data_IF_013150096153
#
_entry.id   IF_013150096153
#
_cell.length_a   1.000
_cell.length_b   1.000
_cell.length_c   1.000
_cell.angle_alpha   90.00
_cell.angle_beta   90.00
_cell.angle_gamma   90.00
#
_symmetry.space_group_name_H-M   'P 1'
#
loop_
_entity.id
_entity.type
_entity.pdbx_description
1 polymer ?
#
# COMPACT_ATOMS: atom_id res chain seq x y z
N UNK A 1 -0.68 22.73 20.70
CA UNK A 1 -0.40 20.99 20.08
C UNK A 1 1.41 21.39 19.55
N UNK A 2 1.99 20.18 20.39
CA UNK A 2 3.44 19.74 19.77
C UNK A 2 3.20 19.54 18.22
N UNK A 3 4.15 20.20 17.54
CA UNK A 3 4.73 20.05 16.37
C UNK A 3 5.19 18.64 15.74
N UNK A 4 4.52 18.15 14.75
CA UNK A 4 4.85 16.47 14.30
C UNK A 4 6.15 16.58 14.24
N UNK A 5 7.05 16.06 14.45
CA UNK A 5 8.58 15.47 14.30
C UNK A 5 8.48 15.74 12.39
N UNK A 6 7.53 14.55 11.89
CA UNK A 6 7.38 14.23 10.72
C UNK A 6 6.28 15.00 9.89
N UNK A 7 6.96 14.99 8.52
CA UNK A 7 5.82 15.96 7.64
C UNK A 7 4.60 15.24 7.10
N UNK A 8 5.16 13.29 6.90
CA UNK A 8 4.22 12.36 6.94
C UNK A 8 4.18 11.89 8.15
N UNK A 9 2.94 11.40 8.52
CA UNK A 9 2.70 10.63 9.66
C UNK A 9 1.96 9.44 9.24
N UNK A 10 2.46 8.09 9.48
CA UNK A 10 1.60 6.47 9.52
C UNK A 10 0.28 6.50 10.73
N UNK A 11 1.65 6.73 11.51
CA UNK A 11 0.76 6.81 13.07
C UNK A 11 0.80 7.66 13.98
N UNK A 12 -0.28 8.27 14.74
CA UNK A 12 -0.20 9.57 15.51
C UNK A 12 0.97 8.92 16.70
N UNK A 13 1.01 10.04 18.03
CA UNK A 13 1.78 9.52 18.89
C UNK A 13 1.32 8.35 19.69
N UNK A 14 2.22 7.40 19.80
CA UNK A 14 1.59 5.91 21.16
C UNK A 14 1.51 6.49 22.57
N UNK A 15 1.39 5.56 23.36
CA UNK A 15 1.37 5.94 24.55
C UNK A 15 2.56 6.37 25.13
N UNK A 16 3.54 6.54 24.07
CA UNK A 16 4.90 6.83 25.06
C UNK A 16 5.50 7.89 24.23
N UNK A 17 4.74 8.46 23.29
CA UNK A 17 4.77 9.60 22.76
C UNK A 17 5.45 9.34 21.65
N UNK A 18 5.67 8.58 20.88
CA UNK A 18 6.00 8.07 19.50
C UNK A 18 5.49 8.32 18.19
N UNK A 19 5.27 9.22 17.43
CA UNK A 19 5.29 8.83 16.07
C UNK A 19 5.82 8.17 14.92
N UNK A 20 4.95 7.83 13.95
CA UNK A 20 5.75 7.02 13.20
C UNK A 20 5.75 7.74 12.09
N UNK A 21 6.57 7.84 11.05
CA UNK A 21 6.82 8.68 9.33
C UNK A 21 6.47 7.75 8.37
N UNK A 22 5.52 8.10 7.57
CA UNK A 22 5.46 7.04 6.51
C UNK A 22 6.18 6.01 6.00
N UNK A 23 7.39 6.86 5.56
CA UNK A 23 8.80 6.00 4.94
C UNK A 23 9.09 4.76 5.83
N UNK A 24 9.37 5.12 7.30
CA UNK A 24 9.59 4.01 8.35
C UNK A 24 8.79 3.15 8.58
N UNK A 25 7.43 3.74 8.09
CA UNK A 25 6.04 2.75 8.50
C UNK A 25 5.79 1.51 7.18
N UNK A 26 5.75 1.77 5.84
CA UNK A 26 6.01 1.05 4.90
C UNK A 26 7.39 0.14 4.94
N UNK A 27 8.52 0.61 5.29
CA UNK A 27 9.42 -0.26 4.96
C UNK A 27 9.90 -0.81 5.66
N UNK A 28 9.39 -0.79 7.30
CA UNK A 28 9.04 -1.35 8.66
C UNK A 28 8.12 -2.85 8.28
N UNK A 29 7.10 -2.50 7.59
CA UNK A 29 5.81 -3.68 7.33
C UNK A 29 6.46 -4.21 6.31
N UNK A 30 7.14 -4.02 4.70
CA UNK A 30 7.65 -4.70 4.20
C UNK A 30 8.90 -5.47 4.09
N UNK A 31 9.82 -4.46 5.40
CA UNK A 31 10.83 -6.36 5.55
C UNK A 31 9.94 -7.18 6.49
N UNK A 32 9.00 -6.96 7.43
CA UNK A 32 8.83 -8.10 8.64
C UNK A 32 7.70 -8.56 6.97
N UNK A 33 6.67 -8.44 6.51
CA UNK A 33 6.02 -8.83 5.46
C UNK A 33 7.12 -9.98 4.59
N UNK A 34 7.87 -9.37 4.11
CA UNK A 34 9.30 -10.39 3.62
C UNK A 34 9.88 -11.52 4.67
N UNK A 35 9.88 -11.40 5.83
CA UNK A 35 10.23 -12.40 6.49
C UNK A 35 9.38 -13.79 7.10
N UNK A 36 8.18 -13.55 6.69
CA UNK A 36 7.19 -14.38 6.12
C UNK A 36 7.09 -14.69 5.10
N UNK A 37 8.01 -14.75 4.10
CA UNK A 37 7.72 -15.84 3.06
C UNK A 37 8.37 -16.75 3.30
N UNK A 38 7.49 -18.16 2.57
CA UNK A 38 8.16 -19.33 2.68
C UNK A 38 9.32 -19.70 2.08
N UNK A 39 9.47 -18.87 0.65
CA UNK A 39 10.49 -18.84 -0.47
C UNK A 39 10.96 -17.98 -0.80
N UNK A 40 11.96 -17.51 -1.24
CA UNK A 40 12.77 -16.69 -1.77
C UNK A 40 11.92 -15.73 -2.71
N UNK A 41 11.33 -16.62 -3.43
CA UNK A 41 10.44 -16.29 -4.77
C UNK A 41 9.30 -15.44 -4.29
N UNK A 42 8.96 -15.20 -3.44
CA UNK A 42 7.72 -14.47 -2.72
C UNK A 42 8.13 -13.58 -2.16
N UNK A 43 9.27 -13.48 -1.64
CA UNK A 43 10.12 -12.51 -0.61
C UNK A 43 9.84 -10.70 -1.50
N UNK A 44 9.69 -11.16 -2.74
CA UNK A 44 9.53 -9.80 -3.02
C UNK A 44 7.99 -9.15 -3.35
N UNK A 45 7.10 -10.09 -3.58
CA UNK A 45 5.74 -9.81 -3.33
C UNK A 45 5.26 -9.47 -2.27
N UNK A 46 5.75 -10.15 -0.90
CA UNK A 46 5.46 -9.56 0.45
C UNK A 46 5.85 -8.13 0.68
N UNK A 47 7.19 -7.99 -0.09
CA UNK A 47 7.76 -6.78 0.47
C UNK A 47 6.91 -5.77 0.08
N UNK A 48 6.43 -5.76 -1.87
CA UNK A 48 5.65 -4.68 -2.13
C UNK A 48 4.02 -4.67 -1.41
N UNK A 49 3.63 -5.87 -1.01
CA UNK A 49 2.44 -6.04 -0.34
C UNK A 49 2.68 -4.72 1.03
N UNK A 50 3.68 -5.13 1.89
CA UNK A 50 4.68 -4.36 3.00
C UNK A 50 4.50 -2.50 2.36
N UNK A 51 5.13 -2.29 1.09
CA UNK A 51 5.46 -1.07 1.04
C UNK A 51 4.25 -0.40 0.30
N UNK A 52 2.94 -1.43 -0.30
CA UNK A 52 2.08 -0.34 -0.66
C UNK A 52 0.73 -0.01 0.26
N UNK A 53 0.82 -1.38 1.23
CA UNK A 53 -0.40 -1.20 1.50
C UNK A 53 -1.11 -0.05 2.41
N UNK A 54 -0.39 1.13 2.61
CA UNK A 54 -0.96 2.32 3.28
C UNK A 54 -0.06 3.48 2.71
N UNK A 55 0.09 3.39 1.39
CA UNK A 55 0.55 4.73 0.68
C UNK A 55 -0.99 5.74 0.33
N UNK A 56 -2.18 5.15 0.44
CA UNK A 56 -2.91 6.34 0.63
C UNK A 56 -2.71 7.17 1.17
N UNK A 57 -2.32 6.91 2.98
CA UNK A 57 -2.08 7.52 3.93
C UNK A 57 -1.05 9.08 3.81
N UNK A 58 -0.21 8.83 2.49
CA UNK A 58 0.28 10.14 1.43
C UNK A 58 -0.67 11.57 1.51
N UNK A 59 -1.75 10.80 1.36
CA UNK A 59 -3.67 11.83 0.47
C UNK A 59 -3.76 12.72 1.98
N UNK A 60 -3.78 14.07 1.58
CA UNK A 60 -3.79 15.60 1.66
C UNK A 60 -5.18 15.15 3.25
N UNK A 61 -6.18 14.67 2.78
CA UNK A 61 -7.09 14.23 3.58
C UNK A 61 -6.73 13.23 4.52
N UNK A 62 -5.76 12.43 4.44
CA UNK A 62 -5.47 11.06 5.82
C UNK A 62 -4.38 12.13 6.51
N UNK A 63 -3.67 12.71 5.79
CA UNK A 63 -2.67 13.74 6.75
C UNK A 63 -3.46 14.57 7.70
N UNK A 64 -4.76 15.41 6.90
CA UNK A 64 -5.53 16.23 8.11
C UNK A 64 -6.20 15.30 9.37
N UNK A 65 -7.14 14.17 8.89
CA UNK A 65 -7.25 13.50 9.62
C UNK A 65 -6.39 12.65 10.87
N UNK A 66 -5.83 12.70 10.68
CA UNK A 66 -4.19 11.96 11.36
C UNK A 66 -3.90 13.11 12.73
N UNK A 67 -4.01 14.48 12.71
CA UNK A 67 -3.53 15.11 12.96
C UNK A 67 -4.68 16.12 14.16
N UNK A 68 -5.86 15.86 12.76
CA UNK A 68 -6.83 17.48 14.01
C UNK A 68 -7.96 16.17 14.21
N UNK A 69 -8.06 15.01 13.37
CA UNK A 69 -9.22 13.73 13.53
C UNK A 69 -10.41 14.39 13.14
N UNK A 70 -10.26 14.99 12.04
CA UNK A 70 -10.90 15.51 10.85
C UNK A 70 -11.89 14.19 10.03
N UNK A 71 -12.43 14.10 9.29
CA UNK A 71 -13.12 13.53 8.88
C UNK A 71 -12.28 11.81 8.06
N UNK A 72 -12.37 10.89 8.54
CA UNK A 72 -11.43 9.82 8.31
C UNK A 72 -12.09 9.46 6.78
N UNK A 73 -10.88 9.45 5.69
CA UNK A 73 -9.73 9.04 4.57
C UNK A 73 -9.88 7.49 4.16
N UNK A 74 -10.42 6.86 3.47
CA UNK A 74 -10.09 5.54 3.21
C UNK A 74 -9.00 5.72 2.16
N UNK A 75 -7.42 4.96 2.91
CA UNK A 75 -6.36 4.68 2.51
C UNK A 75 -6.01 3.96 1.37
N UNK A 76 -6.66 2.64 1.71
CA UNK A 76 -6.05 0.96 1.53
C UNK A 76 -5.75 0.77 -0.27
N UNK A 77 -7.02 1.67 -1.03
CA UNK A 77 -7.27 1.89 -2.33
C UNK A 77 -6.13 2.17 -3.27
N UNK A 78 -5.54 2.87 -2.52
CA UNK A 78 -4.41 3.88 -3.09
C UNK A 78 -3.43 2.54 -3.69
N UNK A 79 -2.92 2.07 -2.73
CA UNK A 79 -1.55 1.10 -3.22
C UNK A 79 -2.24 -0.20 -4.23
N UNK A 80 -3.29 -0.35 -3.64
CA UNK A 80 -3.77 -1.54 -4.87
C UNK A 80 -4.18 -0.82 -5.89
N UNK A 81 -4.74 0.64 -6.08
CA UNK A 81 -4.19 1.24 -8.03
C UNK A 81 -2.83 1.27 -8.51
N UNK A 82 -2.07 0.86 -7.20
CA UNK A 82 -0.66 1.68 -7.87
C UNK A 82 -0.25 0.10 -8.25
N UNK A 83 -0.69 -1.01 -8.15
CA UNK A 83 -0.35 -2.32 -7.68
C UNK A 83 -0.89 -2.82 -9.04
N UNK A 84 -2.19 -2.01 -9.25
CA UNK A 84 -3.25 -2.52 -10.78
C UNK A 84 -2.15 -2.00 -12.02
N UNK A 85 -2.09 -0.87 -11.75
CA UNK A 85 -1.32 0.13 -12.67
C UNK A 85 -0.13 -0.68 -13.05
N UNK A 86 0.38 -1.18 -12.17
CA UNK A 86 1.73 -1.77 -12.42
C UNK A 86 1.33 -3.16 -13.37
N UNK A 87 0.33 -3.78 -13.37
CA UNK A 87 0.06 -5.20 -13.92
C UNK A 87 -0.21 -5.90 -12.51
N UNK A 88 0.62 -6.27 -11.49
CA UNK A 88 0.57 -6.19 -9.88
C UNK A 88 -1.20 -7.27 -9.44
N UNK A 89 -1.37 -7.84 -9.74
CA UNK A 89 -2.50 -8.06 -9.92
C UNK A 89 -2.72 -9.13 -8.33
N UNK A 90 -1.68 -9.60 -8.53
CA UNK A 90 -1.71 -10.64 -6.96
C UNK A 90 -1.05 -9.69 -5.90
N UNK A 91 -0.28 -8.29 -5.79
CA UNK A 91 -0.49 -7.46 -5.20
C UNK A 91 -1.70 -6.51 -4.66
N UNK A 92 -2.32 -6.20 -5.89
CA UNK A 92 -3.60 -5.74 -5.75
C UNK A 92 -4.56 -5.99 -4.42
N UNK A 93 -5.03 -7.25 -4.54
CA UNK A 93 -5.99 -7.55 -3.80
C UNK A 93 -5.18 -7.49 -2.66
N UNK A 94 -4.28 -8.10 -1.84
CA UNK A 94 -4.48 -8.37 -0.36
C UNK A 94 -3.98 -6.63 -0.28
N UNK A 95 -3.42 -6.24 -0.87
CA UNK A 95 -3.28 -4.30 -0.38
C UNK A 95 -4.81 -3.92 -0.66
N UNK A 96 -5.91 -3.74 -1.11
CA UNK A 96 -6.94 -3.29 -1.00
C UNK A 96 -7.67 -4.28 0.39
N UNK A 97 -7.93 -5.51 0.54
CA UNK A 97 -7.97 -6.02 1.68
C UNK A 97 -8.14 -6.28 2.85
N UNK A 98 -6.67 -5.42 2.82
CA UNK A 98 -6.15 -5.16 4.37
C UNK A 98 -6.64 -4.98 5.81
N UNK A 99 -7.60 -4.33 5.46
CA UNK A 99 -8.77 -3.59 6.71
C UNK A 99 -10.02 -4.11 6.33
N UNK A 100 -10.76 -4.51 5.17
CA UNK A 100 -11.78 -5.11 5.24
C UNK A 100 -12.23 -6.37 4.86
N UNK A 101 -11.11 -6.81 4.17
CA UNK A 101 -10.95 -8.51 3.72
C UNK A 101 -10.93 -8.72 2.31
N UNK A 102 -11.00 -9.90 1.77
CA UNK A 102 -10.86 -9.62 -0.01
C UNK A 102 -11.72 -9.20 -0.86
N UNK A 103 -12.50 -8.15 -1.68
CA UNK A 103 -13.47 -7.86 -1.96
C UNK A 103 -13.42 -8.98 -3.21
N UNK A 104 -14.15 -9.23 -3.87
CA UNK A 104 -14.66 -9.74 -5.36
C UNK A 104 -13.70 -8.77 -6.30
N UNK A 105 -14.03 -9.58 -7.39
CA UNK A 105 -13.02 -9.16 -8.67
C UNK A 105 -13.98 -7.78 -9.13
N UNK A 106 -15.10 -7.84 -9.79
CA UNK A 106 -15.98 -6.38 -9.63
C UNK A 106 -15.56 -5.63 -8.53
N UNK A 107 -16.24 -5.61 -7.45
CA UNK A 107 -16.21 -4.56 -6.52
C UNK A 107 -14.39 -4.05 -6.24
N UNK A 108 -13.43 -4.71 -6.34
CA UNK A 108 -11.83 -4.19 -6.80
C UNK A 108 -12.19 -3.25 -8.35
N UNK A 109 -12.88 -4.07 -9.14
CA UNK A 109 -12.62 -3.05 -10.34
C UNK A 109 -13.29 -1.58 -10.47
N UNK A 110 -14.39 -1.92 -9.63
CA UNK A 110 -15.20 -0.73 -9.52
C UNK A 110 -14.23 0.33 -8.48
N UNK A 111 -13.71 0.24 -7.42
CA UNK A 111 -13.22 0.98 -6.44
C UNK A 111 -12.00 1.13 -7.28
N UNK A 112 -10.94 0.51 -7.93
CA UNK A 112 -10.07 1.35 -8.64
C UNK A 112 -10.51 1.93 -9.57
N UNK A 113 -11.14 2.04 -10.22
CA UNK A 113 -11.93 2.67 -11.39
C UNK A 113 -12.26 4.12 -11.00
N UNK A 114 -13.11 4.04 -9.58
CA UNK A 114 -13.27 5.15 -8.69
C UNK A 114 -11.61 6.42 -8.21
N UNK A 115 -10.45 4.98 -8.14
CA UNK A 115 -9.29 6.05 -7.81
C UNK A 115 -8.40 6.50 -8.94
N UNK A 116 -9.33 6.35 -10.55
CA UNK A 116 -8.81 6.75 -11.93
C UNK A 116 -9.12 8.00 -12.08
N UNK A 117 -10.48 7.96 -11.59
CA UNK A 117 -10.90 9.12 -11.75
C UNK A 117 -10.86 10.67 -10.63
N UNK A 118 -9.95 10.31 -10.02
CA UNK A 118 -9.57 11.25 -8.85
C UNK A 118 -8.04 11.77 -8.78
N UNK A 119 -7.96 12.25 -10.27
CA UNK A 119 -6.47 12.95 -10.47
C UNK A 119 -5.62 13.49 -9.36
N UNK A 120 -6.90 14.33 -8.90
CA UNK A 120 -6.05 15.38 -8.47
C UNK A 120 -5.49 14.78 -6.79
N UNK A 121 -6.48 13.78 -5.98
CA UNK A 121 -5.90 12.93 -4.78
C UNK A 121 -4.72 12.30 -5.61
N UNK A 122 -4.63 11.79 -6.52
CA UNK A 122 -3.82 10.83 -7.36
C UNK A 122 -2.01 11.62 -7.53
N UNK A 123 -2.51 12.76 -7.72
CA UNK A 123 -1.56 13.73 -7.88
C UNK A 123 -0.86 14.69 -6.40
N UNK A 124 -1.60 14.62 -5.73
CA UNK A 124 -1.68 14.75 -4.76
C UNK A 124 -0.42 13.52 -3.43
N UNK A 125 -1.11 12.57 -3.41
CA UNK A 125 -0.50 11.04 -3.28
C UNK A 125 1.31 11.39 -3.69
N UNK A 126 1.98 10.98 -5.11
CA UNK A 126 2.50 11.42 -5.61
C UNK A 126 3.28 11.91 -5.16
N UNK A 127 2.93 13.46 -5.00
CA UNK A 127 3.73 14.60 -4.69
C UNK A 127 4.62 14.35 -3.28
N UNK A 128 3.32 14.18 -2.49
CA UNK A 128 3.93 13.73 -1.53
C UNK A 128 4.68 12.55 -1.01
N UNK A 129 4.83 11.22 -2.05
CA UNK A 129 5.42 10.45 -1.95
C UNK A 129 6.94 11.14 -2.19
N UNK A 130 7.23 11.71 -3.28
CA UNK A 130 8.31 12.06 -3.90
C UNK A 130 9.15 13.73 -2.49
N UNK A 131 8.20 14.09 -2.05
CA UNK A 131 8.61 14.91 -1.19
C UNK A 131 9.41 14.25 0.38
N UNK A 132 8.71 13.27 0.99
CA UNK A 132 9.40 12.18 1.45
C UNK A 132 10.63 11.35 1.29
N UNK A 133 10.80 11.20 0.15
CA UNK A 133 11.99 10.90 -0.62
C UNK A 133 11.59 9.10 -0.94
N UNK A 134 10.05 8.58 -0.76
CA UNK A 134 10.16 7.54 -0.76
C UNK A 134 9.39 7.00 -1.98
N UNK A 135 10.33 6.32 -2.62
CA UNK A 135 10.43 6.24 -4.02
C UNK A 135 10.32 4.49 -4.32
N UNK A 136 9.30 3.75 -4.56
CA UNK A 136 9.36 2.93 -4.72
C UNK A 136 9.84 2.24 -6.21
N UNK A 137 10.85 1.79 -6.38
CA UNK A 137 11.24 1.06 -7.91
C UNK A 137 10.66 -0.14 -7.91
N UNK A 138 9.18 -0.12 -8.72
CA UNK A 138 8.91 -1.14 -9.11
C UNK A 138 9.62 -2.34 -10.25
N UNK A 139 10.09 -3.94 -10.07
CA UNK A 139 10.62 -4.65 -10.49
C UNK A 139 10.14 -4.62 -11.59
N UNK A 140 10.96 -4.84 -12.99
CA UNK A 140 10.40 -5.39 -14.26
C UNK A 140 9.81 -6.80 -13.62
N UNK A 141 8.72 -6.55 -14.45
CA UNK A 141 7.28 -7.83 -14.69
C UNK A 141 7.11 -8.95 -14.67
N UNK A 142 9.02 -9.38 -15.74
CA UNK A 142 9.63 -10.86 -15.78
C UNK A 142 9.58 -11.39 -14.75
N UNK A 143 10.14 -11.06 -13.70
CA UNK A 143 10.13 -11.86 -12.46
C UNK A 143 9.03 -11.97 -11.43
N UNK A 144 7.59 -11.03 -11.75
CA UNK A 144 6.48 -11.07 -11.29
C UNK A 144 5.47 -12.66 -12.14
N UNK A 145 6.04 -12.49 -13.49
CA UNK A 145 5.34 -13.05 -14.18
C UNK A 145 5.62 -14.51 -14.35
N UNK A 146 7.10 -14.76 -14.09
CA UNK A 146 7.23 -16.23 -13.14
C UNK A 146 6.37 -16.51 -11.71
N UNK A 147 6.07 -15.88 -11.38
CA UNK A 147 5.48 -15.90 -10.06
C UNK A 147 3.55 -16.45 -10.31
N UNK A 148 3.44 -15.61 -11.23
CA UNK A 148 2.12 -15.43 -11.17
C UNK A 148 1.71 -16.77 -11.80
N UNK A 149 2.55 -17.47 -12.45
CA UNK A 149 1.89 -19.09 -12.99
C UNK A 149 2.22 -19.86 -12.00
N UNK A 150 2.96 -19.81 -11.03
CA UNK A 150 3.16 -20.76 -9.72
C UNK A 150 2.25 -20.56 -9.22
N UNK A 151 1.88 -19.09 -8.81
CA UNK A 151 0.62 -19.14 -8.09
C UNK A 151 -0.85 -19.49 -8.81
N UNK A 152 -0.76 -19.44 -9.60
CA UNK A 152 -2.10 -20.11 -10.52
C UNK A 152 -1.95 -21.64 -10.46
N UNK A 153 -1.11 -21.77 -10.84
CA UNK A 153 -0.56 -23.56 -10.35
C UNK A 153 -0.46 -24.34 -9.18
N UNK A 154 -0.59 -23.52 -7.99
CA UNK A 154 -0.84 -24.11 -6.72
C UNK A 154 -2.18 -23.85 -6.23
N UNK A 155 -2.52 -23.01 -6.68
CA UNK A 155 -4.12 -22.79 -6.34
C UNK A 155 -5.19 -23.98 -7.05
N UNK A 156 -4.84 -24.03 -8.22
CA UNK A 156 -5.59 -24.77 -8.95
C UNK A 156 -5.31 -26.28 -8.70
N UNK A 157 -4.21 -26.89 -7.24
CA UNK A 157 -4.09 -28.37 -7.00
C UNK A 157 -4.47 -28.08 -5.82
N UNK A 158 -5.00 -27.33 -5.11
CA UNK A 158 -5.71 -26.93 -4.01
C UNK A 158 -7.28 -26.83 -3.92
N UNK A 159 -7.79 -26.46 -5.22
CA UNK A 159 -9.26 -27.06 -5.13
C UNK A 159 -9.96 -28.21 -5.97
#
# INVERSE_FOLDING_TARGET
MKQSKYKYIAHSENSNGAEQSMKQHSESVAELMRSFALADDFAEIYSYCGLLHDIGKYSKGFQNYIRSREEKEPHAKWGAYIALMNKLVNIAFPVIGHHAGLPNRDAMVETLGLCAKDENRWKNIQQAMEEDYFIISMCDNSSFNKIGNVFQKELFVRL
#
